data_IF_858198253136
#
_entry.id   IF_858198253136
#
_cell.length_a   1.000
_cell.length_b   1.000
_cell.length_c   1.000
_cell.angle_alpha   90.00
_cell.angle_beta   90.00
_cell.angle_gamma   90.00
#
_symmetry.space_group_name_H-M   'P 1'
#
loop_
_entity.id
_entity.type
_entity.pdbx_description
1 polymer ?
#
# COMPACT_ATOMS: atom_id res chain seq x y z
N UNK A 1 -26.80 -4.27 2.56
CA UNK A 1 -25.81 -3.27 2.46
C UNK A 1 -24.40 -3.98 2.64
N UNK A 2 -23.89 -4.58 4.33
CA UNK A 2 -22.87 -4.79 4.83
C UNK A 2 -22.12 -5.87 4.29
N UNK A 3 -23.25 -7.30 3.46
CA UNK A 3 -22.46 -7.85 2.59
C UNK A 3 -22.18 -7.61 1.37
N UNK A 4 -22.30 -6.33 1.13
CA UNK A 4 -21.43 -6.44 -0.17
C UNK A 4 -20.49 -5.36 0.10
N UNK A 5 -20.12 -4.32 1.37
CA UNK A 5 -19.14 -4.21 1.63
C UNK A 5 -17.61 -5.16 2.15
N UNK A 6 -18.43 -6.30 3.09
CA UNK A 6 -17.41 -7.31 3.37
C UNK A 6 -16.95 -8.00 2.03
N UNK A 7 -17.77 -8.39 0.93
CA UNK A 7 -17.25 -8.72 -0.39
C UNK A 7 -16.23 -8.35 -0.97
N UNK A 8 -16.47 -6.94 -1.12
CA UNK A 8 -15.66 -5.49 -1.81
C UNK A 8 -14.17 -5.55 -0.86
N UNK A 9 -14.11 -5.79 0.71
CA UNK A 9 -12.88 -5.76 1.31
C UNK A 9 -12.04 -7.39 1.10
N UNK A 10 -12.76 -7.89 1.06
CA UNK A 10 -12.32 -9.67 0.95
C UNK A 10 -11.70 -9.18 -0.60
N UNK A 11 -12.64 -9.33 -1.83
CA UNK A 11 -12.40 -9.10 -3.10
C UNK A 11 -10.85 -8.25 -3.03
N UNK A 12 -10.77 -7.27 -2.76
CA UNK A 12 -9.74 -6.49 -2.40
C UNK A 12 -8.29 -7.00 -1.46
N UNK A 13 -8.33 -7.61 -0.54
CA UNK A 13 -7.57 -8.17 0.24
C UNK A 13 -6.66 -9.42 -0.68
N UNK A 14 -7.81 -10.29 -1.67
CA UNK A 14 -7.63 -11.17 -1.95
C UNK A 14 -6.43 -11.11 -3.44
N UNK A 15 -7.25 -9.65 -4.10
CA UNK A 15 -6.57 -9.34 -5.46
C UNK A 15 -4.80 -9.08 -4.82
N UNK A 16 -4.76 -8.30 -3.31
CA UNK A 16 -3.48 -7.64 -2.90
C UNK A 16 -2.72 -9.16 -2.40
N UNK A 17 -3.50 -10.18 -1.65
CA UNK A 17 -2.48 -11.24 -1.42
C UNK A 17 -1.98 -12.15 -2.42
N UNK A 18 -2.03 -12.01 -3.67
CA UNK A 18 -1.24 -12.56 -4.52
C UNK A 18 0.12 -12.26 -4.48
N UNK A 19 0.22 -11.19 -4.50
CA UNK A 19 1.79 -10.36 -3.78
C UNK A 19 2.75 -11.50 -3.36
N UNK A 20 2.20 -12.27 -2.42
CA UNK A 20 2.77 -12.65 -1.46
C UNK A 20 3.06 -14.61 -1.96
N UNK A 21 1.96 -15.10 -2.47
CA UNK A 21 2.10 -16.26 -3.60
C UNK A 21 2.05 -16.83 -1.63
N UNK A 22 3.57 -18.50 -2.59
CA UNK A 22 3.53 -19.41 -1.49
C UNK A 22 5.03 -18.82 -0.84
N UNK A 23 5.02 -17.34 -0.62
CA UNK A 23 6.41 -16.73 -0.35
C UNK A 23 5.82 -16.43 1.25
N UNK A 24 4.86 -15.79 1.77
CA UNK A 24 4.98 -15.54 2.99
C UNK A 24 3.61 -16.17 3.34
N UNK A 25 3.24 -16.68 4.62
CA UNK A 25 2.27 -16.88 4.65
C UNK A 25 1.25 -15.76 5.50
N UNK A 26 0.18 -15.66 4.32
CA UNK A 26 -0.93 -14.54 4.89
C UNK A 26 -2.21 -14.85 5.46
N UNK A 27 -2.55 -14.58 6.85
CA UNK A 27 -3.93 -14.95 7.39
C UNK A 27 -5.00 -14.95 6.10
N UNK A 28 -6.06 -15.77 6.60
CA UNK A 28 -6.95 -15.01 5.30
C UNK A 28 -7.88 -13.74 5.77
N UNK A 29 -8.52 -13.15 5.36
CA UNK A 29 -9.10 -12.14 5.15
C UNK A 29 -10.01 -12.32 6.66
N UNK A 30 -9.69 -11.03 7.14
CA UNK A 30 -10.39 -11.21 8.58
C UNK A 30 -10.85 -9.60 8.86
N UNK A 31 -12.04 -9.24 8.96
CA UNK A 31 -12.52 -7.84 10.00
C UNK A 31 -11.48 -7.20 11.06
N UNK A 32 -11.12 -8.15 12.09
CA UNK A 32 -10.04 -8.05 12.90
C UNK A 32 -9.33 -6.59 12.88
N UNK A 33 -8.56 -6.88 11.89
CA UNK A 33 -7.20 -5.62 10.99
C UNK A 33 -8.11 -4.42 10.82
N UNK A 34 -9.27 -3.95 11.05
CA UNK A 34 -10.03 -2.95 10.37
C UNK A 34 -11.10 -1.97 11.52
N UNK A 35 -11.38 -0.85 11.61
CA UNK A 35 -12.11 -0.07 12.44
C UNK A 35 -12.97 0.51 11.37
N UNK A 36 -14.42 -0.20 11.75
CA UNK A 36 -15.03 0.11 11.01
C UNK A 36 -16.00 2.49 10.77
N UNK A 37 -15.52 2.45 12.13
CA UNK A 37 -15.87 4.07 12.50
C UNK A 37 -15.27 5.01 12.03
N UNK A 38 -15.89 6.03 11.50
CA UNK A 38 -14.95 7.28 10.71
C UNK A 38 -14.45 8.04 12.17
N UNK A 39 -12.88 8.10 12.11
CA UNK A 39 -12.53 8.62 13.31
C UNK A 39 -11.13 9.55 12.43
N UNK A 40 -10.85 10.55 12.62
CA UNK A 40 -9.40 11.40 11.84
C UNK A 40 -8.13 10.77 12.06
N UNK A 41 -7.95 9.47 12.11
CA UNK A 41 -6.57 8.55 11.88
C UNK A 41 -6.46 7.45 11.15
N UNK A 42 -5.30 7.07 10.57
CA UNK A 42 -5.25 6.06 9.47
C UNK A 42 -5.34 5.18 10.41
N UNK A 43 -4.71 4.90 11.85
CA UNK A 43 -4.41 3.65 12.66
C UNK A 43 -5.61 4.31 13.98
N UNK A 44 -5.88 3.30 14.68
CA UNK A 44 -6.32 3.00 16.27
C UNK A 44 -6.34 1.82 16.76
N UNK A 45 -5.93 1.66 17.89
CA UNK A 45 -5.51 0.11 18.66
C UNK A 45 -4.90 -0.71 17.90
N UNK A 46 -3.88 -0.66 17.07
CA UNK A 46 -3.98 -1.78 15.85
C UNK A 46 -4.52 -2.06 14.82
N UNK A 47 -5.29 -1.56 14.31
CA UNK A 47 -6.48 -1.05 13.32
C UNK A 47 -6.40 -0.38 12.69
N UNK A 48 -6.67 -0.69 11.19
CA UNK A 48 -6.54 0.22 10.13
C UNK A 48 -8.23 0.98 10.24
N UNK A 49 -7.98 2.48 10.43
CA UNK A 49 -9.66 3.28 10.15
C UNK A 49 -9.88 2.68 8.57
N UNK A 50 -11.33 2.41 8.43
CA UNK A 50 -11.85 1.85 6.92
C UNK A 50 -13.36 2.06 7.42
N UNK A 51 -13.91 3.59 7.18
CA UNK A 51 -15.25 3.39 7.48
C UNK A 51 -16.56 2.41 6.42
N UNK A 52 -17.02 2.35 6.93
CA UNK A 52 -18.06 1.42 5.94
C UNK A 52 -18.78 2.26 5.45
N UNK A 53 -19.29 3.56 5.69
CA UNK A 53 -19.61 4.85 5.17
C UNK A 53 -18.88 5.22 3.35
N UNK A 54 -17.49 5.09 3.30
CA UNK A 54 -16.61 5.04 2.36
C UNK A 54 -16.86 4.13 1.32
N UNK A 55 -16.86 2.76 1.56
CA UNK A 55 -17.08 1.79 0.89
C UNK A 55 -18.95 1.92 0.23
N UNK A 56 -19.10 1.96 1.39
CA UNK A 56 -20.95 2.46 0.34
C UNK A 56 -20.89 2.90 -0.17
N UNK A 57 -20.31 4.37 -0.46
CA UNK A 57 -19.97 5.79 -1.64
C UNK A 57 -19.30 5.07 -2.52
N UNK A 58 -18.59 4.21 -2.61
CA UNK A 58 -17.88 3.59 -3.58
C UNK A 58 -18.46 2.72 -4.36
N UNK A 59 -19.29 1.85 -3.30
CA UNK A 59 -20.23 0.95 -3.88
C UNK A 59 -21.58 1.44 -4.39
N UNK A 60 -22.43 2.71 -4.16
CA UNK A 60 -23.37 3.41 -4.97
C UNK A 60 -22.87 4.40 -6.06
N UNK A 61 -21.85 4.72 -6.04
CA UNK A 61 -21.38 6.11 -6.90
C UNK A 61 -21.38 5.29 -8.49
N UNK A 62 -22.41 6.12 -9.40
CA UNK A 62 -22.13 5.98 -10.39
C UNK A 62 -21.01 5.75 -11.77
N UNK A 63 -20.23 6.96 -10.93
CA UNK A 63 -18.36 7.20 -11.27
C UNK A 63 -17.43 6.68 -10.34
N UNK A 64 -16.58 5.93 -11.21
CA UNK A 64 -15.28 5.45 -10.41
C UNK A 64 -14.57 6.96 -9.36
N UNK A 65 -15.02 6.66 -8.13
CA UNK A 65 -13.73 8.06 -7.52
C UNK A 65 -12.30 7.37 -7.12
N UNK A 66 -11.49 7.95 -7.78
CA UNK A 66 -10.07 7.30 -7.96
C UNK A 66 -9.72 7.47 -6.68
N UNK A 67 -9.96 8.47 -5.73
CA UNK A 67 -9.48 8.93 -4.29
C UNK A 67 -10.46 8.04 -3.58
N UNK A 68 -11.17 7.93 -3.40
CA UNK A 68 -12.14 7.04 -2.60
C UNK A 68 -11.52 5.29 -2.91
N UNK A 69 -11.05 4.96 -4.27
CA UNK A 69 -10.47 3.35 -4.95
C UNK A 69 -9.34 3.31 -4.00
N UNK A 70 -8.30 4.60 -4.18
CA UNK A 70 -6.82 4.72 -3.68
C UNK A 70 -7.19 4.56 -2.14
N UNK A 71 -7.99 5.21 -1.73
CA UNK A 71 -7.75 5.14 0.09
C UNK A 71 -8.54 3.85 0.65
N UNK A 72 -9.06 2.91 -0.17
CA UNK A 72 -9.95 1.53 -0.20
C UNK A 72 -8.53 0.57 0.09
N UNK A 73 -7.67 0.65 -1.30
CA UNK A 73 -6.86 -0.04 -1.27
C UNK A 73 -5.26 0.41 -0.25
N UNK A 74 -5.42 1.21 0.28
CA UNK A 74 -4.70 2.15 1.07
C UNK A 74 -4.46 1.05 2.18
N UNK A 75 -6.17 1.50 2.93
CA UNK A 75 -6.46 0.73 4.02
C UNK A 75 -6.38 -1.09 3.98
N UNK A 76 -6.53 -1.46 2.85
CA UNK A 76 -7.02 -2.94 2.87
C UNK A 76 -5.03 -3.49 2.81
N UNK A 77 -4.51 -2.59 2.17
CA UNK A 77 -2.95 -3.58 2.14
C UNK A 77 -2.46 -2.79 3.24
N UNK A 78 -2.43 -1.54 4.42
CA UNK A 78 -2.46 -1.34 5.27
C UNK A 78 -2.17 -2.64 6.86
N UNK A 79 -4.10 -3.08 6.75
CA UNK A 79 -3.91 -4.12 7.24
C UNK A 79 -3.10 -5.50 6.91
N UNK A 80 -3.29 -5.74 5.90
CA UNK A 80 -2.52 -6.64 5.16
C UNK A 80 -0.74 -7.23 5.86
N UNK A 81 -0.22 -5.67 5.83
CA UNK A 81 1.02 -4.96 6.88
C UNK A 81 1.12 -5.33 8.13
N UNK A 82 -0.32 -5.18 9.07
CA UNK A 82 -0.41 -4.93 10.23
C UNK A 82 -0.41 -7.21 10.09
N UNK A 83 -1.19 -7.56 9.45
CA UNK A 83 -1.42 -8.93 9.47
C UNK A 83 0.27 -9.79 9.95
N UNK A 84 0.76 -9.04 8.59
CA UNK A 84 2.48 -9.25 7.96
C UNK A 84 3.68 -8.98 9.61
N UNK A 85 2.80 -8.61 10.03
CA UNK A 85 3.61 -7.63 11.96
C UNK A 85 4.79 -6.97 11.26
N UNK A 86 4.20 -5.78 10.20
CA UNK A 86 5.04 -4.72 9.87
C UNK A 86 4.97 -3.49 11.07
N UNK A 87 3.85 -3.54 11.56
CA UNK A 87 3.74 -2.13 12.56
C UNK A 87 2.87 -1.18 11.88
N UNK A 88 2.08 -0.13 12.48
CA UNK A 88 1.63 0.77 11.87
C UNK A 88 2.50 1.50 10.46
N UNK A 89 3.83 2.29 10.71
CA UNK A 89 4.38 2.69 10.40
C UNK A 89 4.51 2.21 8.97
N UNK A 90 5.15 1.26 9.60
CA UNK A 90 6.00 0.64 7.93
C UNK A 90 4.84 0.18 7.63
N UNK A 91 3.38 -0.58 7.63
CA UNK A 91 2.06 -0.94 7.06
C UNK A 91 1.80 0.21 6.61
N UNK A 92 1.65 1.42 6.65
CA UNK A 92 1.79 2.60 6.01
C UNK A 92 2.56 2.90 4.98
N UNK A 93 3.40 2.79 5.13
CA UNK A 93 4.73 2.52 3.96
C UNK A 93 4.39 2.31 2.68
N UNK A 94 4.69 0.96 3.22
CA UNK A 94 3.41 -0.54 2.44
C UNK A 94 2.90 -0.21 1.05
N UNK A 95 1.75 0.93 1.87
CA UNK A 95 0.34 0.85 1.45
C UNK A 95 0.40 2.01 0.08
N UNK A 96 1.14 3.02 1.23
CA UNK A 96 1.29 4.57 0.75
C UNK A 96 2.45 3.86 -1.05
N UNK A 97 2.98 4.09 -0.88
CA UNK A 97 4.28 3.33 -1.95
C UNK A 97 3.73 2.66 -3.31
N UNK A 98 2.95 1.49 -2.69
CA UNK A 98 2.22 0.64 -3.73
C UNK A 98 1.04 1.63 -3.95
N UNK A 99 0.25 2.19 -3.63
CA UNK A 99 -0.57 3.49 -4.21
C UNK A 99 -0.40 4.27 -4.90
N UNK A 100 1.11 4.84 -4.49
CA UNK A 100 1.71 5.56 -5.36
C UNK A 100 2.15 5.20 -6.92
N UNK A 101 2.57 4.09 -6.73
CA UNK A 101 2.35 3.26 -8.34
C UNK A 101 1.66 3.53 -9.18
N UNK A 102 0.52 2.16 -8.04
CA UNK A 102 -0.78 2.00 -9.09
C UNK A 102 -1.73 2.92 -9.50
N UNK A 103 -1.55 4.32 -8.92
CA UNK A 103 -2.56 5.75 -8.90
C UNK A 103 -1.52 6.75 -9.93
N UNK A 104 -0.07 6.56 -10.03
CA UNK A 104 0.63 7.12 -10.85
C UNK A 104 0.43 8.59 -10.19
N UNK A 105 0.36 8.78 -8.64
CA UNK A 105 -0.04 9.78 -8.22
C UNK A 105 1.53 10.90 -7.33
N UNK A 106 2.32 11.06 -8.22
CA UNK A 106 3.46 11.44 -7.83
C UNK A 106 3.24 13.35 -6.70
N UNK A 107 3.44 12.51 -5.68
CA UNK A 107 3.18 13.80 -4.26
C UNK A 107 4.80 14.36 -4.80
N UNK A 108 4.99 15.48 -4.14
CA UNK A 108 6.06 16.49 -3.90
C UNK A 108 6.84 15.39 -2.60
N UNK A 109 8.20 15.36 -3.57
CA UNK A 109 9.39 15.07 -2.33
C UNK A 109 9.65 14.81 -1.42
N UNK A 110 9.01 15.89 -0.41
CA UNK A 110 9.76 16.62 0.91
C UNK A 110 9.13 15.75 1.95
N UNK A 111 8.18 15.03 1.66
CA UNK A 111 7.49 14.05 2.94
C UNK A 111 7.15 12.32 2.54
N UNK A 112 7.35 12.22 1.26
CA UNK A 112 6.90 10.65 0.62
C UNK A 112 8.14 9.88 0.03
N UNK A 113 9.06 10.06 0.82
CA UNK A 113 10.55 9.65 0.19
C UNK A 113 10.59 8.06 -0.18
N UNK A 114 9.52 7.21 0.57
CA UNK A 114 9.70 6.01 0.02
C UNK A 114 8.71 5.71 -1.03
N UNK A 115 7.60 6.80 -1.02
CA UNK A 115 7.21 6.40 -1.92
C UNK A 115 7.58 6.85 -3.26
N UNK A 116 8.57 8.11 -2.86
CA UNK A 116 9.55 8.32 -3.92
C UNK A 116 10.63 7.14 -5.09
N UNK A 117 10.89 6.84 -3.69
CA UNK A 117 11.85 5.53 -3.94
C UNK A 117 11.25 4.53 -4.89
N UNK A 118 10.22 4.08 -4.59
CA UNK A 118 9.63 2.99 -5.17
C UNK A 118 8.99 3.55 -6.74
N UNK A 119 8.32 4.63 -6.44
CA UNK A 119 8.01 4.73 -7.78
C UNK A 119 9.11 5.00 -9.03
N UNK A 120 10.53 5.87 -8.12
CA UNK A 120 11.25 5.55 -9.28
C UNK A 120 12.18 4.60 -9.38
N UNK A 121 12.25 3.37 -8.35
CA UNK A 121 12.84 2.36 -8.58
C UNK A 121 12.03 1.43 -10.17
N UNK A 122 10.31 1.36 -9.60
CA UNK A 122 9.61 0.95 -10.96
C UNK A 122 9.79 1.54 -12.22
N UNK A 123 9.42 3.08 -12.25
CA UNK A 123 9.95 3.41 -13.66
C UNK A 123 11.21 2.81 -14.50
N UNK A 124 12.43 2.73 -13.58
CA UNK A 124 13.48 2.53 -14.12
C UNK A 124 13.25 0.61 -14.72
N UNK A 125 12.38 0.34 -14.10
CA UNK A 125 12.16 -1.29 -14.22
C UNK A 125 11.35 -1.54 -15.66
N UNK A 126 10.43 -0.68 -15.83
CA UNK A 126 9.16 -1.11 -16.10
C UNK A 126 9.00 -0.12 -16.93
N UNK A 127 8.95 1.27 -16.96
CA UNK A 127 8.27 2.43 -17.77
C UNK A 127 7.37 3.30 -17.10
N UNK A 128 7.29 4.91 -17.10
CA UNK A 128 6.37 5.53 -16.33
C UNK A 128 5.08 5.23 -16.22
N UNK A 129 4.39 4.57 -18.27
CA UNK A 129 3.47 4.29 -18.29
C UNK A 129 3.06 3.02 -17.85
N UNK A 130 3.73 2.29 -17.76
CA UNK A 130 3.67 0.67 -17.16
C UNK A 130 2.07 0.72 -16.34
N UNK A 131 1.09 -0.31 -15.83
CA UNK A 131 0.42 0.10 -15.11
C UNK A 131 0.52 -0.90 -14.15
N UNK A 132 0.21 -0.86 -13.38
CA UNK A 132 0.98 -2.24 -12.15
C UNK A 132 -0.08 -3.10 -11.68
N UNK A 133 -0.10 -3.89 -12.99
CA UNK A 133 -1.15 -5.49 -12.80
C UNK A 133 -0.20 -6.61 -12.20
N UNK A 134 -0.75 -6.61 -11.08
CA UNK A 134 -0.23 -8.10 -10.32
C UNK A 134 -0.30 -9.30 -10.59
N UNK A 135 -1.07 -9.38 -12.47
CA UNK A 135 -1.07 -10.71 -12.80
C UNK A 135 0.29 -11.16 -13.40
N UNK A 136 0.83 -10.02 -13.93
CA UNK A 136 1.97 -9.77 -14.53
C UNK A 136 3.11 -10.50 -12.95
N UNK A 137 3.88 -11.44 -13.55
CA UNK A 137 4.69 -12.29 -12.23
C UNK A 137 6.38 -11.09 -12.26
N UNK A 138 6.43 -10.71 -13.25
CA UNK A 138 7.53 -9.40 -12.76
C UNK A 138 7.18 -8.23 -12.17
N UNK A 139 6.40 -7.79 -12.54
CA UNK A 139 5.35 -6.62 -11.80
C UNK A 139 4.97 -6.89 -10.36
N UNK A 140 4.47 -8.16 -10.66
CA UNK A 140 4.51 -8.96 -8.73
C UNK A 140 5.11 -9.18 -7.82
N UNK A 141 6.43 -9.44 -8.74
CA UNK A 141 7.62 -9.95 -8.05
C UNK A 141 8.38 -8.32 -7.81
N UNK A 142 8.35 -7.19 -8.70
CA UNK A 142 9.03 -6.05 -7.90
C UNK A 142 7.75 -5.60 -6.72
N UNK A 143 6.53 -5.74 -6.51
CA UNK A 143 5.65 -5.51 -5.40
C UNK A 143 6.34 -6.18 -3.94
N UNK A 144 6.45 -7.49 -4.15
CA UNK A 144 7.44 -8.65 -3.23
C UNK A 144 8.56 -7.95 -2.87
N UNK A 145 9.61 -7.52 -3.49
CA UNK A 145 10.72 -6.66 -3.60
C UNK A 145 10.20 -5.20 -2.31
N UNK A 146 9.84 -4.41 -3.29
CA UNK A 146 9.34 -3.55 -2.15
C UNK A 146 8.87 -3.95 -0.89
N UNK A 147 7.78 -4.90 -0.50
CA UNK A 147 7.38 -5.54 1.06
C UNK A 147 8.81 -5.64 1.59
N UNK A 148 9.56 -6.71 0.69
CA UNK A 148 10.86 -7.30 1.43
C UNK A 148 11.42 -5.87 1.91
N UNK A 149 11.74 -5.13 1.15
CA UNK A 149 12.67 -3.98 1.65
C UNK A 149 12.42 -3.19 2.88
N UNK A 150 10.59 -2.70 2.87
CA UNK A 150 9.85 -2.35 3.85
C UNK A 150 10.20 -3.35 5.20
N UNK A 151 9.66 -4.46 4.79
CA UNK A 151 9.89 -5.41 6.17
C UNK A 151 11.33 -5.34 7.36
N UNK A 152 12.76 -5.13 5.52
CA UNK A 152 14.15 -5.50 6.52
C UNK A 152 13.85 -3.76 7.25
N UNK A 153 13.52 -2.67 6.66
CA UNK A 153 13.69 -1.40 7.28
C UNK A 153 12.81 -1.37 8.62
N UNK A 154 11.93 -2.04 8.70
CA UNK A 154 11.13 -2.30 10.06
C UNK A 154 11.90 -2.90 10.90
N UNK A 155 12.57 -3.34 10.58
CA UNK A 155 14.02 -4.08 11.78
C UNK A 155 15.50 -3.08 11.52
N UNK A 156 15.15 -3.07 10.71
CA UNK A 156 16.42 -2.14 10.92
C UNK A 156 16.38 -0.75 10.46
N UNK A 157 16.20 -0.14 11.66
CA UNK A 157 15.84 1.64 11.02
C UNK A 157 16.95 2.42 10.75
N UNK A 158 18.46 2.15 11.07
CA UNK A 158 19.31 2.49 10.88
C UNK A 158 19.64 1.96 8.80
N UNK A 159 19.36 1.36 8.56
CA UNK A 159 19.63 0.94 6.92
C UNK A 159 18.17 1.65 6.52
N UNK A 160 16.79 1.90 6.71
CA UNK A 160 16.20 2.42 6.24
C UNK A 160 16.79 3.95 5.83
N UNK A 161 17.10 4.69 7.27
CA UNK A 161 17.86 6.09 7.21
C UNK A 161 18.93 6.30 6.13
N UNK A 162 19.81 5.56 6.38
CA UNK A 162 21.06 5.24 5.14
C UNK A 162 20.71 5.37 3.85
N UNK A 163 19.40 4.64 3.39
CA UNK A 163 19.15 4.30 1.75
C UNK A 163 18.51 5.39 1.67
N UNK A 164 17.86 5.71 2.56
CA UNK A 164 16.42 7.20 1.99
C UNK A 164 17.72 8.08 2.07
N UNK A 165 18.37 8.93 2.59
CA UNK A 165 19.74 9.38 3.15
C UNK A 165 20.48 9.64 1.36
N UNK A 166 20.62 8.61 0.80
CA UNK A 166 21.09 8.01 -0.45
C UNK A 166 20.79 8.93 -1.55
N UNK A 167 19.41 8.14 -1.41
CA UNK A 167 18.16 8.31 -2.74
C UNK A 167 18.31 9.29 -2.51
N UNK A 168 17.80 10.34 -1.71
CA UNK A 168 17.68 12.14 -1.64
C UNK A 168 19.46 12.61 -2.59
N UNK A 169 20.44 11.91 -1.83
CA UNK A 169 21.42 12.72 -2.62
C UNK A 169 21.77 12.65 -3.93
N UNK A 170 21.62 11.38 -4.63
CA UNK A 170 20.97 10.87 -6.28
C UNK A 170 20.14 11.51 -6.96
N UNK A 171 18.96 12.23 -6.25
CA UNK A 171 18.31 13.09 -6.99
C UNK A 171 18.53 14.46 -7.04
N UNK A 172 19.17 14.88 -5.74
CA UNK A 172 19.29 16.20 -6.22
C UNK A 172 20.95 16.73 -6.53
N UNK A 173 21.68 15.33 -7.47
CA UNK A 173 22.69 15.81 -8.32
C UNK A 173 22.34 15.72 -9.81
N UNK A 174 20.72 15.28 -10.09
CA UNK A 174 20.63 15.29 -11.65
C UNK A 174 19.45 16.12 -11.51
N UNK A 175 19.38 17.08 -10.72
CA UNK A 175 18.96 18.27 -10.76
C UNK A 175 20.18 19.75 -10.70
#
# INVERSE_FOLDING_TARGET
MDNNIETLKRRIWDELAIIFDNKVKIAKFSNEFFLNKDIPRIFYEDKVVLPDVIIAKYLTENIKNIEIERFIYNSILSAIGLNLKLGEIFSKKLSDSFCCIKYKSSESISNQLEEAYFFNKFNNEFSINEDLNLKNEKIREFVYQMFYKISYWSKDESAHKAEINEFLSNVNKND
#
